data_IF_298351974043
#
_entry.id   IF_298351974043
#
_cell.length_a   1.000
_cell.length_b   1.000
_cell.length_c   1.000
_cell.angle_alpha   90.00
_cell.angle_beta   90.00
_cell.angle_gamma   90.00
#
_symmetry.space_group_name_H-M   'P 1'
#
loop_
_entity.id
_entity.type
_entity.pdbx_description
1 polymer ?
#
# COMPACT_ATOMS: atom_id res chain seq x y z
N UNK A 1 37.11 61.55 0.03
CA UNK A 1 37.51 61.25 1.37
C UNK A 1 36.58 60.95 2.42
N UNK A 2 37.53 60.03 3.14
CA UNK A 2 38.63 59.33 3.28
C UNK A 2 38.82 58.26 3.00
N UNK A 3 40.01 57.60 2.57
CA UNK A 3 40.29 55.91 2.16
C UNK A 3 40.73 55.09 3.66
N UNK A 4 40.47 54.12 3.67
CA UNK A 4 41.82 52.95 4.10
C UNK A 4 42.05 52.17 3.73
N UNK A 5 43.41 52.62 2.25
CA UNK A 5 44.56 51.38 2.74
C UNK A 5 43.93 49.72 2.14
N UNK A 6 44.56 49.29 1.49
CA UNK A 6 44.25 47.78 1.09
C UNK A 6 45.58 47.06 1.77
N UNK A 7 44.97 46.57 2.95
CA UNK A 7 46.74 45.42 2.75
C UNK A 7 46.00 44.14 2.26
N UNK A 8 47.21 43.76 1.41
CA UNK A 8 47.50 42.33 0.61
C UNK A 8 48.15 41.58 1.99
N UNK A 9 47.48 40.81 2.76
CA UNK A 9 48.73 39.57 2.95
C UNK A 9 47.79 38.52 2.74
N UNK A 10 49.10 37.43 2.31
CA UNK A 10 48.42 36.34 2.01
C UNK A 10 48.33 35.66 3.15
N UNK A 11 47.38 35.18 3.15
CA UNK A 11 46.62 33.74 4.50
C UNK A 11 46.87 33.08 3.70
N UNK A 12 47.48 31.92 2.81
CA UNK A 12 47.26 30.52 2.96
C UNK A 12 46.24 29.88 4.51
N UNK A 13 44.88 30.39 4.37
CA UNK A 13 44.44 29.55 6.08
C UNK A 13 43.63 28.31 5.04
N UNK A 14 44.18 27.10 5.66
CA UNK A 14 43.78 25.72 4.70
C UNK A 14 41.94 25.71 5.69
N UNK A 15 41.40 26.56 6.42
CA UNK A 15 40.27 26.40 6.70
C UNK A 15 39.09 27.35 5.63
N UNK A 16 38.22 26.72 5.19
CA UNK A 16 37.27 26.91 4.60
C UNK A 16 36.46 28.47 5.98
N UNK A 17 36.06 29.64 4.97
CA UNK A 17 35.69 31.01 6.07
C UNK A 17 34.62 29.95 6.39
N UNK A 18 33.56 30.68 7.69
CA UNK A 18 32.32 30.09 8.23
C UNK A 18 31.12 30.34 7.76
N UNK A 19 31.26 30.60 6.45
CA UNK A 19 30.49 31.41 5.33
C UNK A 19 30.12 30.34 4.48
N UNK A 20 31.44 29.49 4.13
CA UNK A 20 30.66 28.25 3.71
C UNK A 20 30.41 27.03 4.40
N UNK A 21 30.57 27.08 5.71
CA UNK A 21 29.95 26.62 6.43
C UNK A 21 28.37 25.93 6.93
N UNK A 22 27.85 27.42 6.63
CA UNK A 22 26.01 27.43 6.45
C UNK A 22 25.61 27.37 5.53
N UNK A 23 26.49 27.01 4.22
CA UNK A 23 25.45 26.31 2.82
C UNK A 23 25.42 27.55 2.07
N UNK A 24 25.85 27.61 0.90
CA UNK A 24 25.52 28.26 -0.17
C UNK A 24 24.02 28.66 -0.49
N UNK A 25 23.51 29.69 -1.00
CA UNK A 25 21.88 30.41 -1.14
C UNK A 25 22.14 29.25 -2.58
N UNK A 26 21.28 28.53 -2.72
CA UNK A 26 20.88 27.60 -4.11
C UNK A 26 19.51 28.30 -4.59
N UNK A 27 19.19 28.49 -5.64
CA UNK A 27 17.63 28.27 -6.44
C UNK A 27 17.45 26.85 -6.96
N UNK A 28 16.09 26.88 -6.30
CA UNK A 28 15.62 25.53 -6.85
C UNK A 28 14.99 25.66 -8.52
N UNK A 29 15.93 24.78 -9.55
CA UNK A 29 15.91 24.69 -11.26
C UNK A 29 15.69 23.78 -11.46
N UNK A 30 15.20 23.11 -12.78
CA UNK A 30 15.39 21.98 -13.40
C UNK A 30 16.82 21.63 -13.69
N UNK A 31 17.90 22.67 -13.49
CA UNK A 31 19.65 22.62 -13.33
C UNK A 31 19.81 22.88 -12.31
N UNK A 32 19.98 21.77 -11.03
CA UNK A 32 20.40 21.68 -10.11
C UNK A 32 21.87 21.38 -9.87
N UNK A 33 22.51 22.69 -9.86
CA UNK A 33 24.27 23.01 -9.95
C UNK A 33 24.86 21.21 -9.49
N UNK A 34 25.98 21.01 -10.36
CA UNK A 34 26.69 19.93 -9.82
C UNK A 34 27.11 19.64 -9.23
N UNK A 35 27.74 21.14 -8.31
CA UNK A 35 29.30 21.26 -7.33
C UNK A 35 28.54 21.55 -6.04
N UNK A 36 28.78 20.43 -5.00
CA UNK A 36 28.00 20.32 -3.80
C UNK A 36 29.06 19.58 -2.73
N UNK A 37 29.42 19.91 -1.62
CA UNK A 37 30.62 18.98 -0.28
C UNK A 37 30.06 17.46 -0.17
N UNK A 38 28.84 17.37 -0.49
CA UNK A 38 28.35 16.01 -0.67
C UNK A 38 27.15 16.28 -1.96
N UNK A 39 27.07 15.78 -3.10
CA UNK A 39 25.80 15.96 -4.13
C UNK A 39 24.50 15.79 -3.36
N UNK A 40 23.71 16.02 -3.85
CA UNK A 40 22.06 15.80 -3.60
C UNK A 40 22.04 14.22 -3.98
N UNK A 41 21.41 13.11 -3.61
CA UNK A 41 21.27 11.92 -3.71
C UNK A 41 19.86 12.11 -5.17
N UNK A 42 20.01 11.02 -5.76
CA UNK A 42 19.23 11.11 -7.21
C UNK A 42 17.63 10.99 -6.75
N UNK A 43 16.91 10.82 -5.50
CA UNK A 43 15.61 10.82 -5.13
C UNK A 43 15.20 12.18 -4.75
N UNK A 44 16.43 12.81 -3.86
CA UNK A 44 16.10 14.75 -3.77
C UNK A 44 16.42 15.55 -5.32
N UNK A 45 17.30 14.86 -6.33
CA UNK A 45 16.84 15.85 -7.46
C UNK A 45 15.65 15.69 -8.14
N UNK A 46 14.80 14.52 -8.31
CA UNK A 46 13.59 13.74 -8.84
C UNK A 46 12.72 15.07 -8.06
N UNK A 47 12.67 14.53 -7.23
CA UNK A 47 11.20 15.54 -6.28
C UNK A 47 11.96 16.77 -6.52
N UNK A 48 12.72 17.37 -6.17
CA UNK A 48 13.11 19.00 -6.02
C UNK A 48 13.33 19.36 -7.58
N UNK A 49 13.58 18.38 -8.81
CA UNK A 49 12.76 18.43 -10.17
C UNK A 49 11.58 19.51 -10.72
N UNK A 50 10.64 18.29 -9.64
CA UNK A 50 8.96 18.45 -9.75
C UNK A 50 8.42 19.52 -8.83
N UNK A 51 9.67 19.91 -7.66
CA UNK A 51 8.81 20.58 -7.14
C UNK A 51 8.99 21.78 -7.87
N UNK A 52 10.25 22.39 -7.89
CA UNK A 52 10.86 23.46 -9.12
C UNK A 52 9.35 23.79 -10.22
N UNK A 53 9.21 22.55 -10.84
CA UNK A 53 7.77 22.34 -11.91
C UNK A 53 6.81 23.27 -11.60
N UNK A 54 7.04 22.98 -10.24
CA UNK A 54 5.25 23.97 -9.47
C UNK A 54 5.56 25.34 -9.05
N UNK A 55 6.87 25.97 -8.57
CA UNK A 55 6.96 27.07 -8.39
C UNK A 55 6.81 28.26 -9.08
N UNK A 56 6.29 29.23 -8.94
CA UNK A 56 6.17 30.54 -10.18
C UNK A 56 6.96 31.58 -10.00
N UNK A 57 7.86 31.25 -8.36
CA UNK A 57 8.76 32.49 -8.13
C UNK A 57 9.78 31.54 -7.72
N UNK A 58 11.24 32.19 -8.16
CA UNK A 58 12.68 31.61 -7.94
C UNK A 58 12.68 32.30 -6.27
N UNK A 59 12.81 31.73 -5.40
CA UNK A 59 13.27 31.89 -4.18
C UNK A 59 14.38 31.16 -3.71
N UNK A 60 15.28 32.38 -3.45
CA UNK A 60 16.53 31.92 -2.82
C UNK A 60 16.81 30.69 -1.50
N UNK A 61 17.20 30.14 -1.63
CA UNK A 61 16.61 29.10 -0.29
C UNK A 61 18.49 28.58 -0.19
N UNK A 62 18.99 28.74 1.38
CA UNK A 62 19.91 27.94 2.25
C UNK A 62 19.92 26.27 1.56
N UNK A 63 20.64 25.80 1.32
CA UNK A 63 20.74 24.29 1.24
C UNK A 63 20.39 23.52 2.30
N UNK A 64 20.39 23.59 3.35
CA UNK A 64 19.20 22.82 4.16
C UNK A 64 17.72 23.69 3.99
N UNK A 65 17.47 24.48 3.64
CA UNK A 65 15.91 25.14 3.75
C UNK A 65 15.91 24.70 2.32
N UNK A 66 16.63 24.47 0.98
CA UNK A 66 15.99 24.04 0.09
C UNK A 66 15.93 22.28 0.32
N UNK A 67 16.23 21.97 0.75
CA UNK A 67 15.89 20.29 1.19
C UNK A 67 14.40 20.25 2.05
N UNK A 68 14.35 20.95 3.26
CA UNK A 68 13.14 20.54 4.23
C UNK A 68 12.10 21.85 3.04
N UNK A 69 12.68 22.37 2.40
CA UNK A 69 11.37 22.70 1.18
C UNK A 69 10.57 21.71 0.23
N UNK A 70 11.64 20.75 -0.13
CA UNK A 70 10.99 19.69 -1.39
C UNK A 70 10.57 19.03 -0.23
N UNK A 71 11.20 18.47 0.66
CA UNK A 71 10.51 17.23 1.27
C UNK A 71 9.12 17.62 1.77
N UNK A 72 8.99 19.01 2.69
CA UNK A 72 7.69 19.08 3.11
C UNK A 72 6.54 19.79 2.05
N UNK A 73 6.54 20.22 0.60
CA UNK A 73 6.17 20.37 -0.23
C UNK A 73 5.81 18.77 -0.79
N UNK A 74 6.51 17.72 -1.06
CA UNK A 74 6.02 16.85 -1.62
C UNK A 74 5.34 16.03 -0.45
N UNK A 75 5.31 16.17 0.91
CA UNK A 75 5.05 15.33 1.71
C UNK A 75 3.45 15.75 2.38
N UNK A 76 3.41 17.53 1.86
CA UNK A 76 1.99 17.99 1.86
C UNK A 76 1.00 17.76 0.56
N UNK A 77 1.74 17.40 -0.52
CA UNK A 77 0.67 17.09 -1.69
C UNK A 77 0.60 15.59 -1.41
N UNK A 78 1.11 14.97 -1.02
CA UNK A 78 0.81 13.49 -0.85
C UNK A 78 -0.14 13.08 0.27
N UNK A 79 0.11 13.95 1.59
CA UNK A 79 -0.69 13.68 3.00
C UNK A 79 -1.71 14.48 2.25
N UNK A 80 -2.34 15.47 1.72
CA UNK A 80 -3.48 15.82 1.36
C UNK A 80 -4.46 14.70 0.79
N UNK A 81 -3.50 13.91 -0.24
CA UNK A 81 -4.30 12.47 -0.62
C UNK A 81 -4.98 11.39 -0.03
N UNK A 82 -4.04 11.30 1.23
CA UNK A 82 -4.11 10.63 2.17
C UNK A 82 -4.81 10.68 3.58
N UNK A 83 -5.10 11.75 3.76
CA UNK A 83 -5.26 12.17 5.30
C UNK A 83 -6.49 12.07 5.59
N UNK A 84 -7.90 11.82 4.84
CA UNK A 84 -8.75 11.12 4.87
C UNK A 84 -9.16 9.95 4.60
N UNK A 85 -7.96 9.14 4.76
CA UNK A 85 -8.05 7.55 4.32
C UNK A 85 -7.71 6.65 5.73
N UNK A 86 -8.61 6.45 6.33
CA UNK A 86 -8.55 6.19 8.27
C UNK A 86 -8.80 4.52 7.66
N UNK A 87 -9.05 3.98 6.71
CA UNK A 87 -9.27 2.37 6.91
C UNK A 87 -8.41 1.43 6.61
N UNK A 88 -6.95 1.94 6.74
CA UNK A 88 -5.41 1.39 7.08
C UNK A 88 -4.41 2.42 7.22
N UNK A 89 -3.60 2.20 7.52
CA UNK A 89 -2.25 2.86 7.61
C UNK A 89 -1.22 3.44 7.05
N UNK A 90 -1.42 3.97 6.27
CA UNK A 90 -0.93 3.92 4.81
C UNK A 90 0.68 5.32 4.61
N UNK A 91 2.02 4.73 4.55
CA UNK A 91 2.87 5.88 4.32
C UNK A 91 3.68 5.93 2.78
N UNK A 92 3.92 6.80 2.34
CA UNK A 92 5.01 6.80 1.19
C UNK A 92 6.18 7.28 1.38
N UNK A 93 7.20 6.33 0.77
CA UNK A 93 8.25 6.76 0.99
C UNK A 93 9.24 6.19 -0.53
N UNK A 94 10.01 7.46 -0.51
CA UNK A 94 10.70 8.22 -1.71
C UNK A 94 12.27 7.00 -1.86
N UNK A 95 12.51 5.96 -2.33
CA UNK A 95 13.69 4.90 -2.77
C UNK A 95 14.45 5.75 -3.51
N UNK A 96 15.69 5.71 -3.12
CA UNK A 96 17.19 6.23 -3.64
C UNK A 96 17.67 5.50 -5.08
N UNK A 97 17.33 4.33 -5.11
CA UNK A 97 17.46 3.65 -6.80
C UNK A 97 19.17 3.12 -6.58
N UNK A 98 19.78 3.41 -5.37
CA UNK A 98 21.56 3.27 -5.97
C UNK A 98 21.77 2.20 -6.54
N UNK A 99 21.03 0.85 -6.35
CA UNK A 99 21.68 -0.55 -6.77
C UNK A 99 20.68 -0.80 -8.48
N UNK A 100 19.57 0.08 -8.67
CA UNK A 100 18.51 0.16 -9.61
C UNK A 100 18.36 0.90 -10.40
N UNK A 101 19.49 2.08 -10.84
CA UNK A 101 19.18 3.47 -11.14
C UNK A 101 18.45 4.39 -11.23
N UNK A 102 17.57 3.69 -11.14
CA UNK A 102 16.16 5.19 -10.82
C UNK A 102 15.86 5.37 -9.87
N UNK A 103 15.65 6.16 -8.63
CA UNK A 103 14.58 6.47 -7.79
C UNK A 103 13.57 6.05 -7.87
N UNK A 104 12.23 5.27 -6.68
CA UNK A 104 11.88 4.96 -6.84
C UNK A 104 10.69 6.00 -5.67
N UNK A 105 8.83 5.57 -6.02
CA UNK A 105 8.22 6.04 -4.87
C UNK A 105 7.57 4.68 -4.26
N UNK A 106 7.31 3.89 -3.13
CA UNK A 106 6.79 3.17 -2.74
C UNK A 106 5.52 3.59 -1.88
N UNK A 107 4.56 3.04 -1.70
CA UNK A 107 3.27 3.07 -0.74
C UNK A 107 3.66 1.91 0.18
N UNK A 108 3.23 2.24 1.37
CA UNK A 108 3.59 0.42 2.29
C UNK A 108 2.04 1.03 3.39
N UNK A 109 2.03 -0.54 3.68
CA UNK A 109 0.73 -0.19 4.94
C UNK A 109 1.33 -0.73 6.07
N UNK A 110 1.52 0.14 7.05
CA UNK A 110 1.70 -0.34 8.39
C UNK A 110 0.40 -1.03 9.19
N UNK A 111 -0.75 -1.00 8.92
CA UNK A 111 -1.35 -1.69 9.47
C UNK A 111 -1.40 -3.36 8.97
N UNK A 112 -1.37 -4.40 10.34
CA UNK A 112 -1.86 -5.51 10.40
C UNK A 112 -2.96 -6.16 10.84
N UNK A 113 -3.48 -7.18 10.74
CA UNK A 113 -4.39 -7.93 10.77
C UNK A 113 -6.12 -7.61 10.17
N UNK A 114 -7.03 -8.08 10.63
CA UNK A 114 -8.26 -8.03 10.23
C UNK A 114 -8.85 -6.57 10.60
N UNK A 115 -9.50 -6.63 8.60
CA UNK A 115 -9.91 -4.79 8.58
C UNK A 115 -11.12 -5.08 9.29
N UNK A 116 -11.54 -4.33 10.18
CA UNK A 116 -12.95 -4.34 11.00
C UNK A 116 -14.15 -3.93 9.95
N UNK A 117 -14.93 -4.48 9.01
CA UNK A 117 -15.86 -4.40 8.39
C UNK A 117 -17.76 -3.69 9.19
N UNK A 118 -17.13 -3.27 10.82
CA UNK A 118 -18.49 -2.73 11.42
C UNK A 118 -19.83 -3.50 11.09
N UNK A 119 -21.14 -2.87 10.51
CA UNK A 119 -22.07 -3.50 10.61
C UNK A 119 -22.33 -4.24 9.39
N UNK A 120 -21.32 -5.11 8.47
CA UNK A 120 -21.21 -6.11 8.06
C UNK A 120 -21.12 -7.77 8.74
N UNK A 121 -19.99 -7.17 9.85
CA UNK A 121 -19.69 -8.43 10.63
C UNK A 121 -20.75 -8.71 11.96
N UNK A 122 -21.12 -7.05 12.57
CA UNK A 122 -22.04 -7.17 14.16
C UNK A 122 -23.47 -6.45 13.88
N UNK A 123 -24.10 -6.47 12.69
CA UNK A 123 -25.18 -6.25 12.80
C UNK A 123 -26.59 -7.05 12.48
N UNK A 124 -27.71 -6.15 12.69
CA UNK A 124 -28.71 -7.90 12.50
C UNK A 124 -29.28 -7.31 11.28
N UNK A 125 -28.67 -6.66 10.45
CA UNK A 125 -29.23 -6.18 9.07
C UNK A 125 -29.21 -7.36 8.27
N UNK A 126 -30.45 -7.73 7.59
CA UNK A 126 -30.48 -8.50 6.53
C UNK A 126 -28.90 -9.18 5.36
N UNK A 127 -28.90 -10.57 6.18
CA UNK A 127 -27.62 -11.57 5.05
C UNK A 127 -27.37 -11.09 3.80
N UNK A 128 -28.24 -10.38 2.72
CA UNK A 128 -28.27 -10.18 1.53
C UNK A 128 -27.92 -8.95 0.93
N UNK A 129 -27.88 -8.09 2.34
CA UNK A 129 -26.98 -6.74 2.64
C UNK A 129 -25.87 -6.32 2.66
N UNK A 130 -25.49 -7.59 3.93
CA UNK A 130 -24.60 -7.54 3.80
C UNK A 130 -23.07 -8.19 3.39
N UNK A 131 -23.86 -9.64 2.62
CA UNK A 131 -23.29 -10.05 1.36
C UNK A 131 -22.92 -9.18 0.20
N UNK A 132 -24.65 -8.42 0.00
CA UNK A 132 -23.70 -7.14 -1.12
C UNK A 132 -22.70 -6.23 -1.03
N UNK A 133 -22.31 -5.73 0.67
CA UNK A 133 -21.36 -5.35 0.84
C UNK A 133 -19.83 -6.05 0.85
N UNK A 134 -19.81 -7.06 1.77
CA UNK A 134 -18.73 -7.98 1.57
C UNK A 134 -18.03 -8.13 0.27
N UNK A 135 -18.82 -8.65 -0.48
CA UNK A 135 -18.53 -9.17 -1.82
C UNK A 135 -17.86 -7.35 -2.94
N UNK A 136 -18.28 -6.73 -2.96
CA UNK A 136 -17.75 -5.16 -3.08
C UNK A 136 -16.89 -4.88 -2.44
N UNK A 137 -16.65 -4.75 -1.64
CA UNK A 137 -15.27 -4.63 -0.70
C UNK A 137 -13.73 -5.89 -1.22
N UNK A 138 -14.37 -7.37 -0.89
CA UNK A 138 -13.38 -8.59 -1.02
C UNK A 138 -13.10 -8.01 -3.03
N UNK A 139 -13.54 -7.67 -4.04
CA UNK A 139 -13.31 -7.55 -5.00
C UNK A 139 -12.81 -6.09 -5.34
N UNK A 140 -12.51 -5.21 -4.76
CA UNK A 140 -12.02 -3.76 -4.36
C UNK A 140 -10.69 -3.19 -3.93
N UNK A 141 -11.16 -3.91 -2.74
CA UNK A 141 -9.91 -3.52 -2.08
C UNK A 141 -8.52 -3.42 -2.46
N UNK A 142 -8.44 -4.81 -2.68
CA UNK A 142 -7.03 -5.92 -3.28
C UNK A 142 -5.92 -4.96 -4.36
N UNK A 143 -7.10 -3.85 -4.94
CA UNK A 143 -6.35 -2.70 -5.79
C UNK A 143 -5.42 -1.34 -5.03
N UNK A 144 -5.83 -1.34 -3.94
CA UNK A 144 -5.25 -0.14 -3.21
C UNK A 144 -4.97 -0.51 -1.91
N UNK A 145 -5.39 -1.77 -1.65
CA UNK A 145 -4.58 -2.22 0.27
C UNK A 145 -4.01 -3.78 -0.69
N UNK A 146 -2.93 -4.29 0.04
CA UNK A 146 -2.60 -5.78 0.11
C UNK A 146 -2.95 -6.23 1.38
N UNK A 147 -4.47 -7.33 0.75
CA UNK A 147 -5.39 -7.76 1.40
C UNK A 147 -5.04 -9.10 1.11
N UNK A 148 -5.75 -10.16 2.11
CA UNK A 148 -5.95 -11.36 1.98
C UNK A 148 -7.23 -11.81 2.25
N UNK A 149 -7.93 -12.60 1.90
CA UNK A 149 -9.33 -13.14 1.53
C UNK A 149 -9.32 -14.10 2.27
N UNK A 150 -10.66 -14.85 2.24
CA UNK A 150 -11.24 -16.49 2.39
C UNK A 150 -10.51 -17.26 1.41
N UNK A 151 -10.59 -17.07 -0.08
CA UNK A 151 -10.18 -17.62 -0.85
C UNK A 151 -8.75 -18.21 -0.88
N UNK A 152 -7.57 -17.19 -0.59
CA UNK A 152 -6.20 -17.11 -0.41
C UNK A 152 -5.98 -17.91 0.82
N UNK A 153 -7.11 -17.59 2.21
CA UNK A 153 -6.87 -18.61 3.19
C UNK A 153 -6.83 -19.76 2.88
N UNK A 154 -8.24 -20.28 2.26
CA UNK A 154 -8.62 -21.76 1.25
C UNK A 154 -7.40 -22.40 0.95
N UNK A 155 -7.01 -21.45 -0.22
CA UNK A 155 -6.22 -22.38 -0.92
C UNK A 155 -4.72 -22.48 -0.56
N UNK A 156 -4.27 -21.87 0.68
CA UNK A 156 -3.06 -21.90 1.58
C UNK A 156 -2.88 -23.35 2.51
N UNK A 157 -4.28 -23.29 3.14
CA UNK A 157 -4.68 -24.47 4.00
C UNK A 157 -4.72 -25.56 2.89
N UNK A 158 -4.71 -25.55 1.95
CA UNK A 158 -5.55 -26.71 0.90
C UNK A 158 -3.84 -27.23 0.46
N UNK A 159 -3.31 -26.37 -0.18
CA UNK A 159 -1.77 -26.61 -0.20
C UNK A 159 -1.00 -27.13 0.90
N UNK A 160 -1.27 -26.50 2.21
CA UNK A 160 0.10 -27.80 3.01
C UNK A 160 -0.82 -28.75 3.84
N UNK A 161 -2.12 -28.96 3.88
CA UNK A 161 -2.26 -30.12 4.63
C UNK A 161 -3.62 -30.92 3.78
N UNK A 162 -3.46 -30.55 2.60
CA UNK A 162 -4.77 -31.60 1.34
C UNK A 162 -3.96 -31.72 -0.06
N UNK A 163 -3.00 -31.41 0.21
CA UNK A 163 -1.96 -31.18 -1.10
C UNK A 163 -2.76 -30.66 -2.43
N UNK A 164 -3.39 -29.53 -2.24
CA UNK A 164 -3.90 -28.69 -3.16
C UNK A 164 -5.40 -29.34 -3.23
N UNK A 165 -5.61 -30.33 -3.00
CA UNK A 165 -6.95 -30.40 -3.00
C UNK A 165 -8.27 -29.75 -2.29
N UNK A 166 -9.29 -29.67 -2.81
CA UNK A 166 -10.33 -28.67 -2.70
C UNK A 166 -11.63 -29.22 -2.21
N UNK A 167 -11.95 -30.99 -2.29
CA UNK A 167 -12.57 -31.71 -2.02
C UNK A 167 -12.52 -32.95 -0.85
N UNK A 168 -13.44 -32.93 -0.31
CA UNK A 168 -13.13 -33.88 1.08
C UNK A 168 -12.67 -35.07 0.43
N UNK A 169 -13.12 -36.14 -0.57
CA UNK A 169 -13.15 -37.40 -0.73
C UNK A 169 -10.94 -37.06 -1.71
N UNK A 170 -10.96 -36.44 -2.52
CA UNK A 170 -9.92 -35.86 -2.87
C UNK A 170 -8.89 -35.67 -1.89
N UNK A 171 -8.64 -34.56 -0.77
CA UNK A 171 -8.04 -34.50 0.42
C UNK A 171 -7.90 -35.87 1.27
N UNK A 172 -8.70 -36.60 1.51
CA UNK A 172 -8.63 -37.84 1.99
C UNK A 172 -7.78 -38.80 1.15
N UNK A 173 -7.91 -39.34 0.11
CA UNK A 173 -6.80 -39.93 -0.65
C UNK A 173 -5.84 -39.18 -0.55
N UNK A 174 -5.34 -37.98 -0.73
CA UNK A 174 -4.03 -37.44 -0.86
C UNK A 174 -3.46 -37.93 0.66
N UNK A 175 -4.05 -37.16 1.44
CA UNK A 175 -3.69 -37.89 2.96
C UNK A 175 -3.11 -39.45 3.07
N UNK A 176 -4.06 -40.25 2.76
CA UNK A 176 -3.57 -41.48 2.59
C UNK A 176 -2.66 -41.87 1.34
N UNK A 177 -2.76 -41.66 0.79
CA UNK A 177 -1.66 -41.78 -0.37
C UNK A 177 0.36 -41.53 -0.42
N UNK A 178 -0.02 -40.05 -0.08
CA UNK A 178 0.81 -39.20 -0.03
C UNK A 178 1.29 -39.16 1.70
N UNK A 179 0.61 -39.35 2.35
CA UNK A 179 0.95 -39.10 4.40
C UNK A 179 1.20 -40.35 4.97
N UNK A 180 0.55 -41.44 4.60
CA UNK A 180 0.19 -42.46 5.21
C UNK A 180 -0.52 -42.34 6.31
N UNK A 181 -1.44 -41.65 5.76
CA UNK A 181 -2.55 -40.97 7.41
C UNK A 181 -3.52 -42.43 7.48
N UNK A 182 -3.79 -42.62 8.81
CA UNK A 182 -4.57 -43.52 9.47
C UNK A 182 -6.22 -42.53 9.22
N UNK A 183 -6.84 -44.02 9.65
CA UNK A 183 -8.66 -43.48 9.88
C UNK A 183 -8.59 -42.46 11.11
N UNK A 184 -7.67 -42.13 11.85
CA UNK A 184 -7.88 -41.50 13.56
C UNK A 184 -7.23 -40.13 13.11
N UNK A 185 -6.17 -40.02 12.40
CA UNK A 185 -5.35 -39.11 11.95
C UNK A 185 -6.45 -38.10 10.85
N UNK A 186 -6.85 -38.60 10.01
CA UNK A 186 -7.75 -38.21 9.08
C UNK A 186 -9.34 -37.61 10.04
N UNK A 187 -9.69 -38.38 11.00
CA UNK A 187 -10.40 -37.95 11.76
C UNK A 187 -10.22 -36.60 12.32
N UNK A 188 -8.83 -36.41 12.57
CA UNK A 188 -8.51 -35.54 13.78
C UNK A 188 -8.38 -34.11 12.95
N UNK A 189 -8.45 -34.29 11.63
CA UNK A 189 -8.09 -32.71 10.67
C UNK A 189 -9.23 -32.75 10.36
N UNK A 190 -9.76 -31.31 10.20
CA UNK A 190 -10.88 -30.03 9.73
C UNK A 190 -10.71 -30.86 7.57
N UNK A 191 -11.46 -31.16 7.54
CA UNK A 191 -11.93 -30.95 6.26
C UNK A 191 -12.16 -29.96 4.71
N UNK A 192 -11.85 -29.94 3.88
CA UNK A 192 -12.33 -29.00 3.44
C UNK A 192 -13.61 -28.13 3.28
N UNK A 193 -14.62 -29.04 3.48
CA UNK A 193 -16.25 -28.75 3.58
C UNK A 193 -16.89 -28.25 4.83
N UNK A 194 -15.69 -28.88 6.04
CA UNK A 194 -15.75 -28.66 7.17
C UNK A 194 -15.46 -27.25 7.18
N UNK A 195 -14.35 -26.81 7.01
CA UNK A 195 -13.93 -25.46 6.70
C UNK A 195 -14.64 -24.71 6.65
N UNK A 196 -15.62 -24.92 4.91
CA UNK A 196 -16.36 -24.12 4.34
C UNK A 196 -17.76 -23.80 5.01
N UNK A 197 -17.72 -25.03 5.90
CA UNK A 197 -19.25 -24.84 6.64
C UNK A 197 -19.39 -23.83 7.81
N UNK A 198 -18.08 -23.58 7.88
CA UNK A 198 -17.66 -22.27 9.01
C UNK A 198 -18.07 -20.90 8.65
N UNK A 199 -18.10 -20.50 6.93
CA UNK A 199 -17.94 -19.52 6.29
C UNK A 199 -19.28 -18.89 6.74
N UNK A 200 -19.07 -17.67 7.73
CA UNK A 200 -20.77 -17.05 7.73
C UNK A 200 -21.21 -16.34 6.26
N UNK A 201 -23.06 -16.86 6.22
CA UNK A 201 -23.51 -16.54 4.97
C UNK A 201 -23.10 -15.37 4.30
N UNK A 202 -23.00 -13.96 5.11
CA UNK A 202 -22.66 -12.83 4.75
C UNK A 202 -21.26 -12.85 3.73
N UNK A 203 -20.63 -13.72 3.98
CA UNK A 203 -19.52 -13.99 3.02
C UNK A 203 -19.64 -14.38 1.33
N UNK A 204 -20.44 -15.36 2.01
CA UNK A 204 -20.99 -16.36 0.49
C UNK A 204 -21.98 -15.12 -0.81
N UNK A 205 -20.88 -15.43 -1.79
CA UNK A 205 -21.43 -14.20 -3.00
C UNK A 205 -22.79 -14.68 -3.78
N UNK A 206 -23.43 -15.73 -3.23
CA UNK A 206 -24.49 -16.03 -3.50
C UNK A 206 -25.61 -15.61 -2.96
N UNK A 207 -25.32 -15.36 -1.13
CA UNK A 207 -26.37 -14.55 -0.49
C UNK A 207 -26.83 -13.64 -1.16
N UNK A 208 -25.76 -12.60 -1.78
CA UNK A 208 -25.71 -11.22 -1.76
C UNK A 208 -27.14 -10.67 -2.26
N UNK A 209 -28.14 -9.67 -2.07
CA UNK A 209 -29.34 -9.21 -2.49
C UNK A 209 -28.79 -8.69 -4.42
N UNK A 210 -29.78 -8.53 -5.25
CA UNK A 210 -29.19 -7.67 -6.10
C UNK A 210 -29.52 -6.23 -5.84
N UNK A 211 -29.07 -5.43 -6.89
CA UNK A 211 -29.10 -4.27 -6.36
C UNK A 211 -30.12 -3.33 -6.36
N UNK A 212 -30.98 -3.98 -7.00
CA UNK A 212 -32.27 -3.22 -7.24
C UNK A 212 -33.31 -3.76 -5.89
N UNK A 213 -32.95 -4.22 -5.11
CA UNK A 213 -33.48 -5.08 -3.56
C UNK A 213 -33.15 -4.47 -2.15
N UNK A 214 -31.87 -3.71 -2.82
CA UNK A 214 -31.09 -2.59 -1.85
C UNK A 214 -31.70 -1.55 -1.17
N UNK A 215 -31.31 -0.95 -0.22
CA UNK A 215 -31.79 0.52 0.25
C UNK A 215 -30.93 1.55 -0.50
N UNK A 216 -31.36 2.73 -0.71
CA UNK A 216 -31.14 3.86 -1.72
C UNK A 216 -30.23 3.95 -1.09
N UNK A 217 -29.71 4.72 0.16
CA UNK A 217 -27.90 4.53 0.92
C UNK A 217 -27.12 4.00 0.48
N UNK A 218 -27.69 2.65 0.48
CA UNK A 218 -26.86 1.08 0.17
C UNK A 218 -26.03 1.21 -1.27
N UNK A 219 -27.34 0.79 -1.89
CA UNK A 219 -27.14 1.29 -3.50
C UNK A 219 -26.13 2.08 -4.26
N UNK A 220 -26.05 3.47 -3.31
CA UNK A 220 -25.60 4.91 -3.92
C UNK A 220 -23.99 4.44 -3.42
N UNK A 221 -23.52 4.12 -2.05
CA UNK A 221 -22.31 3.63 -1.49
C UNK A 221 -21.84 2.69 -2.03
N UNK A 222 -22.47 1.53 -2.39
CA UNK A 222 -21.95 0.44 -3.50
C UNK A 222 -21.69 1.13 -4.82
N UNK A 223 -22.50 1.80 -5.67
CA UNK A 223 -21.92 2.64 -6.91
C UNK A 223 -20.91 3.00 -6.53
N UNK A 224 -20.58 4.36 -5.70
CA UNK A 224 -19.68 5.13 -5.45
C UNK A 224 -18.46 4.30 -5.28
N UNK A 225 -18.08 3.09 -4.39
CA UNK A 225 -17.32 2.26 -4.40
C UNK A 225 -16.29 1.33 -5.82
N UNK A 226 -17.65 1.10 -6.31
CA UNK A 226 -17.19 0.96 -7.74
C UNK A 226 -16.82 1.74 -8.86
N UNK A 227 -17.54 2.90 -8.58
CA UNK A 227 -17.49 3.53 -9.66
C UNK A 227 -15.52 4.50 -9.22
N UNK A 228 -15.12 4.32 -7.90
CA UNK A 228 -13.91 4.51 -7.56
C UNK A 228 -12.77 3.62 -8.00
N UNK A 229 -13.35 2.32 -7.99
CA UNK A 229 -12.53 0.85 -8.31
C UNK A 229 -12.18 1.62 -9.88
N UNK A 230 -13.28 1.74 -10.50
CA UNK A 230 -13.30 1.40 -11.89
C UNK A 230 -12.44 3.06 -12.35
N UNK A 231 -12.16 4.07 -11.79
CA UNK A 231 -11.54 4.80 -11.79
C UNK A 231 -10.13 4.76 -11.54
N UNK A 232 -10.26 4.33 -10.70
CA UNK A 232 -8.63 3.59 -10.42
C UNK A 232 -8.37 2.69 -11.37
N UNK A 233 -8.84 1.12 -11.71
CA UNK A 233 -8.52 0.55 -12.98
C UNK A 233 -8.04 1.46 -14.71
N UNK A 234 -8.97 2.00 -14.35
CA UNK A 234 -8.83 2.48 -15.85
C UNK A 234 -7.87 3.67 -16.09
N UNK A 235 -6.91 3.80 -15.09
CA UNK A 235 -5.63 4.52 -14.79
C UNK A 235 -4.58 3.84 -15.84
N UNK A 236 -3.79 4.42 -16.91
CA UNK A 236 -2.57 3.78 -17.89
C UNK A 236 -1.71 3.18 -16.51
N UNK A 237 -0.92 2.30 -16.89
CA UNK A 237 -0.50 1.15 -15.55
C UNK A 237 0.97 2.01 -15.65
N UNK A 238 1.86 2.66 -16.61
CA UNK A 238 2.83 3.61 -16.31
C UNK A 238 2.85 4.55 -15.12
N UNK A 239 4.14 4.32 -14.49
CA UNK A 239 3.69 5.47 -13.56
C UNK A 239 2.57 5.06 -12.12
N UNK A 240 2.15 4.09 -12.10
CA UNK A 240 0.77 3.74 -11.51
C UNK A 240 1.45 3.50 -9.96
N UNK A 241 0.69 4.16 -8.61
CA UNK A 241 0.98 4.22 -7.77
C UNK A 241 0.89 3.02 -6.87
N UNK A 242 -0.52 2.50 -7.41
CA UNK A 242 -0.80 1.20 -6.60
C UNK A 242 -0.45 -0.24 -7.48
N UNK A 243 0.45 -0.05 -8.13
CA UNK A 243 0.88 -1.41 -8.97
C UNK A 243 2.24 -1.72 -7.95
N UNK A 244 2.19 -3.26 -7.86
CA UNK A 244 3.02 -3.87 -7.58
C UNK A 244 4.18 -4.90 -8.66
N UNK A 245 5.26 -5.04 -8.62
CA UNK A 245 5.88 -5.63 -9.70
C UNK A 245 6.81 -6.60 -8.94
N UNK A 246 6.60 -7.73 -8.16
CA UNK A 246 7.27 -8.36 -7.09
C UNK A 246 8.86 -8.10 -7.90
N UNK A 247 9.19 -8.58 -8.94
CA UNK A 247 10.89 -8.66 -9.34
C UNK A 247 11.03 -7.09 -9.50
N UNK A 248 10.55 -6.12 -9.54
CA UNK A 248 10.96 -4.82 -9.35
C UNK A 248 10.99 -4.26 -7.93
N UNK A 249 9.95 -4.82 -6.83
CA UNK A 249 10.41 -5.07 -5.22
C UNK A 249 11.85 -5.48 -5.10
N UNK A 250 11.76 -6.59 -4.99
CA UNK A 250 13.25 -7.52 -4.88
C UNK A 250 14.42 -6.79 -5.03
N UNK A 251 14.49 -5.81 -6.08
CA UNK A 251 16.02 -4.91 -6.96
C UNK A 251 15.81 -4.03 -5.43
N UNK A 252 14.55 -3.35 -5.56
CA UNK A 252 14.67 -2.20 -4.91
C UNK A 252 14.55 -2.16 -3.22
N UNK A 253 13.96 -3.26 -2.27
CA UNK A 253 14.32 -3.46 -1.12
C UNK A 253 15.18 -4.76 -0.77
N UNK A 254 15.99 -4.92 -0.27
CA UNK A 254 16.68 -6.03 -0.09
C UNK A 254 16.25 -6.47 0.85
N UNK A 255 16.58 -8.07 1.48
CA UNK A 255 16.08 -8.63 2.53
C UNK A 255 14.43 -8.90 2.59
N UNK A 256 13.55 -8.21 1.29
CA UNK A 256 11.99 -8.49 1.40
C UNK A 256 11.49 -9.79 0.96
N UNK A 257 12.45 -10.63 0.21
CA UNK A 257 12.33 -12.09 -0.14
C UNK A 257 12.27 -13.19 0.92
N UNK A 258 12.90 -12.55 2.15
CA UNK A 258 12.83 -13.31 3.83
C UNK A 258 11.36 -13.24 3.98
N UNK A 259 10.58 -11.97 3.94
CA UNK A 259 9.18 -11.92 4.27
C UNK A 259 8.46 -12.61 3.48
N UNK A 260 6.66 -12.78 4.65
CA UNK A 260 5.76 -13.72 3.87
C UNK A 260 5.36 -13.31 2.93
N UNK A 261 5.06 -14.02 1.90
CA UNK A 261 4.43 -13.38 0.45
C UNK A 261 2.99 -12.99 0.79
N UNK A 262 2.58 -13.44 2.16
CA UNK A 262 1.06 -13.12 2.07
C UNK A 262 0.86 -11.67 2.58
N UNK A 263 -0.23 -11.12 1.93
CA UNK A 263 -0.44 -9.50 2.70
C UNK A 263 -0.63 -9.36 4.47
N UNK A 264 -0.69 -8.33 4.92
CA UNK A 264 -0.66 -7.89 5.89
C UNK A 264 -2.13 -8.03 7.01
N UNK A 265 -2.93 -7.61 5.79
CA UNK A 265 -4.08 -6.89 5.71
C UNK A 265 -5.18 -8.17 5.45
N UNK A 266 -6.30 -8.49 6.36
CA UNK A 266 -7.08 -9.44 6.29
C UNK A 266 -8.59 -9.12 6.28
N UNK A 267 -9.67 -9.77 5.06
CA UNK A 267 -10.98 -9.77 5.14
C UNK A 267 -11.48 -11.09 5.63
N UNK A 268 -11.13 -12.03 6.29
CA UNK A 268 -11.13 -13.18 6.62
C UNK A 268 -11.67 -13.20 8.48
N UNK A 269 -13.02 -13.42 8.99
CA UNK A 269 -13.04 -12.70 10.04
C UNK A 269 -12.41 -13.90 11.15
N UNK A 270 -11.55 -13.06 11.91
CA UNK A 270 -10.59 -14.05 12.98
C UNK A 270 -11.42 -15.19 13.90
N UNK A 271 -12.61 -14.19 14.40
CA UNK A 271 -13.70 -14.96 15.13
C UNK A 271 -13.83 -16.34 15.11
N UNK A 272 -13.89 -16.39 13.31
CA UNK A 272 -14.35 -18.22 12.65
C UNK A 272 -12.96 -18.57 12.85
N UNK A 273 -11.97 -18.14 12.13
CA UNK A 273 -11.19 -19.02 11.58
C UNK A 273 -9.54 -18.09 12.32
N UNK A 274 -9.60 -17.98 13.23
CA UNK A 274 -8.49 -17.84 13.87
C UNK A 274 -7.01 -18.22 13.71
N UNK A 275 -7.59 -19.97 13.94
CA UNK A 275 -6.69 -20.89 14.17
C UNK A 275 -5.86 -20.96 12.91
N UNK A 276 -6.77 -20.83 11.78
CA UNK A 276 -6.24 -20.99 10.41
C UNK A 276 -5.05 -20.16 10.19
N UNK A 277 -5.63 -18.79 10.27
CA UNK A 277 -5.08 -17.19 10.15
C UNK A 277 -4.26 -17.20 11.34
N UNK A 278 -4.02 -17.69 12.00
CA UNK A 278 -2.75 -17.79 12.88
C UNK A 278 -1.51 -18.68 12.30
N UNK A 279 -2.13 -19.99 11.76
CA UNK A 279 -1.02 -20.80 11.26
C UNK A 279 -0.60 -20.84 9.71
N UNK A 280 -1.63 -20.11 9.06
CA UNK A 280 -0.70 -19.67 7.87
C UNK A 280 0.14 -18.02 8.21
N UNK A 281 -0.21 -17.54 8.86
CA UNK A 281 0.00 -16.36 9.12
C UNK A 281 1.71 -16.29 10.21
N UNK A 282 1.94 -17.45 10.40
CA UNK A 282 2.74 -17.85 11.50
C UNK A 282 4.14 -17.02 10.75
N UNK A 283 4.84 -17.14 9.59
CA UNK A 283 5.72 -17.13 8.78
C UNK A 283 5.81 -15.30 8.86
N UNK A 284 4.63 -14.61 8.74
CA UNK A 284 4.53 -13.04 8.25
C UNK A 284 4.41 -12.73 9.34
N UNK A 285 4.10 -13.46 10.88
CA UNK A 285 4.00 -12.92 12.14
C UNK A 285 6.10 -13.27 12.77
N UNK A 286 6.54 -13.65 12.62
CA UNK A 286 7.89 -14.12 12.38
C UNK A 286 8.92 -13.15 11.84
N UNK A 287 8.80 -13.16 10.50
CA UNK A 287 9.67 -12.66 9.56
C UNK A 287 9.43 -11.22 8.74
N UNK A 288 7.72 -10.81 9.10
CA UNK A 288 7.06 -9.79 8.65
C UNK A 288 6.27 -10.15 7.31
N UNK A 289 5.14 -9.38 6.72
CA UNK A 289 4.51 -9.41 5.99
C UNK A 289 4.78 -8.63 4.90
N UNK A 290 4.34 -9.31 3.55
CA UNK A 290 4.48 -8.31 2.47
C UNK A 290 3.50 -6.87 2.57
N UNK A 291 4.31 -6.02 3.21
CA UNK A 291 3.39 -4.49 3.12
C UNK A 291 3.45 -3.76 2.53
N UNK A 292 4.05 -3.78 1.24
CA UNK A 292 3.74 -3.19 0.29
C UNK A 292 2.78 -3.05 -0.35
N UNK A 293 2.12 -1.93 -0.78
CA UNK A 293 1.39 -2.14 -1.92
C UNK A 293 0.89 -1.05 -3.32
N UNK A 294 1.99 -0.94 -3.56
CA UNK A 294 3.04 -0.10 -4.36
C UNK A 294 3.96 0.17 -4.75
N UNK A 295 4.97 0.20 -5.77
CA UNK A 295 6.08 0.57 -6.16
C UNK A 295 6.40 0.37 -7.34
N UNK A 296 6.77 2.37 -8.09
CA UNK A 296 6.82 3.02 -8.88
C UNK A 296 8.36 3.39 -8.99
N UNK A 297 9.16 2.76 -9.83
CA UNK A 297 10.26 3.37 -10.07
C UNK A 297 9.98 5.01 -11.02
N UNK A 298 10.87 5.81 -10.46
CA UNK A 298 10.66 7.30 -11.63
C UNK A 298 12.20 7.51 -12.15
N UNK A 299 11.56 7.85 -13.33
CA UNK A 299 12.48 8.10 -14.30
C UNK A 299 12.96 9.24 -14.65
N UNK A 300 11.95 10.03 -14.70
CA UNK A 300 11.82 11.76 -14.68
C UNK A 300 10.50 12.38 -13.69
N UNK A 301 11.06 13.82 -13.43
CA UNK A 301 9.87 14.05 -12.41
C UNK A 301 8.38 14.49 -13.14
N UNK A 302 7.86 14.66 -14.46
CA UNK A 302 6.86 14.67 -14.69
C UNK A 302 6.19 13.12 -14.27
N UNK A 303 6.42 12.24 -14.31
CA UNK A 303 6.03 10.55 -13.74
C UNK A 303 5.69 11.20 -12.16
N UNK A 304 5.65 12.56 -11.56
CA UNK A 304 5.05 12.21 -9.96
C UNK A 304 3.46 12.94 -10.13
N UNK A 305 3.53 13.40 -11.41
CA UNK A 305 2.09 13.85 -11.62
C UNK A 305 1.57 12.75 -12.04
N UNK A 306 1.63 11.80 -12.44
CA UNK A 306 0.81 10.70 -13.29
C UNK A 306 0.37 9.89 -11.95
N UNK A 307 2.08 9.26 -11.37
CA UNK A 307 1.70 9.14 -9.92
C UNK A 307 0.80 9.70 -9.10
N UNK A 308 0.84 10.69 -8.45
CA UNK A 308 0.08 11.81 -7.99
C UNK A 308 -1.78 11.41 -8.03
N UNK A 309 -1.66 11.35 -9.51
CA UNK A 309 -3.07 11.59 -9.79
C UNK A 309 -3.71 10.02 -9.49
N UNK A 310 -2.95 8.67 -9.67
CA UNK A 310 -2.97 7.52 -9.70
C UNK A 310 -3.32 7.37 -8.07
N UNK A 311 -2.68 7.78 -7.01
CA UNK A 311 -2.47 7.88 -5.68
C UNK A 311 -3.96 8.38 -5.29
N UNK A 312 -4.74 9.52 -5.87
CA UNK A 312 -5.28 9.90 -5.38
C UNK A 312 -6.69 9.13 -5.40
N UNK A 313 -6.95 8.68 -6.94
CA UNK A 313 -7.72 8.09 -7.47
C UNK A 313 -8.30 6.69 -6.48
N UNK A 314 -6.90 5.91 -5.78
CA UNK A 314 -6.47 4.75 -5.02
C UNK A 314 -7.59 5.59 -3.47
N UNK A 315 -6.80 6.90 -3.56
CA UNK A 315 -7.30 7.04 -2.02
C UNK A 315 -8.89 7.26 -1.65
N UNK A 316 -9.56 7.66 -2.90
CA UNK A 316 -10.94 7.84 -2.92
C UNK A 316 -11.35 6.93 -3.41
N UNK A 317 -10.74 5.58 -3.59
CA UNK A 317 -11.56 4.36 -3.45
C UNK A 317 -11.75 4.01 -1.53
N UNK A 318 -10.16 4.15 -1.33
CA UNK A 318 -10.09 3.74 0.25
C UNK A 318 -11.53 4.27 0.89
N UNK A 319 -11.63 5.71 0.84
CA UNK A 319 -12.94 6.51 1.38
C UNK A 319 -14.17 6.15 1.04
N UNK A 320 -13.88 5.09 -0.46
CA UNK A 320 -15.84 4.77 -0.69
C UNK A 320 -15.87 3.79 0.09
N UNK A 321 -14.84 2.63 0.46
CA UNK A 321 -14.81 1.89 1.40
C UNK A 321 -15.33 2.07 2.66
N UNK A 322 -14.54 2.96 3.27
CA UNK A 322 -14.99 3.28 4.72
C UNK A 322 -15.78 3.99 4.68
N UNK A 323 -16.59 4.39 4.27
CA UNK A 323 -17.69 5.05 4.09
C UNK A 323 -18.84 4.02 4.02
N UNK A 324 -18.29 3.21 2.81
CA UNK A 324 -19.52 1.65 2.94
C UNK A 324 -19.50 0.87 4.59
N UNK A 325 -18.17 0.90 4.92
CA UNK A 325 -18.37 0.48 6.20
C UNK A 325 -19.04 0.93 7.40
N UNK A 326 -19.05 2.20 7.31
CA UNK A 326 -19.46 3.58 8.25
C UNK A 326 -21.45 3.73 8.13
N UNK A 327 -21.47 3.28 7.18
CA UNK A 327 -22.92 3.99 6.43
C UNK A 327 -23.92 3.39 7.45
N UNK A 328 -23.81 2.32 8.54
CA UNK A 328 -25.37 1.44 8.90
C UNK A 328 -26.66 2.04 8.20
N UNK A 329 -26.77 1.03 7.05
CA UNK A 329 -27.51 1.07 6.04
C UNK A 329 -28.95 1.20 6.68
N UNK A 330 -30.10 2.39 6.73
CA UNK A 330 -31.24 2.10 7.08
C UNK A 330 -32.65 1.30 6.81
N UNK A 331 -33.15 0.80 7.60
CA UNK A 331 -34.26 -0.26 7.01
C UNK A 331 -34.95 0.31 5.65
#
# INVERSE_FOLDING_TARGET
MVLPILSRHPQDSPFLRSADLAGRTVHISPDIPVMFDRPLAAHHKLVGSWVASKEQETVHRTRPEARRHIERVFQTEVLESLRSCTIADLRVVVLNGESCGAPAVAIVCDSVGQLDLGWIEDSKRPIPWRAAAYRVLERTLGSALPIFCYDDLFDNISMYYWDGETEDAAAREALVALHGADDSEIAAQTMPSEMNARRPEWMLAARAAPTSKLPTALRRALRELRDAHAALTNLPDEHHAWRLEMDVLYEYVPGIEECSPLPPLTLVPVEQFAVEVDDVGRHGMEYGFMDVTGLCPMTHSTAIDVWHASLAAGARLLRAAKHLIELYPPE
#
